data_IF_348342931233
#
_entry.id   IF_348342931233
#
_cell.length_a   1.000
_cell.length_b   1.000
_cell.length_c   1.000
_cell.angle_alpha   90.00
_cell.angle_beta   90.00
_cell.angle_gamma   90.00
#
_symmetry.space_group_name_H-M   'P 1'
#
loop_
_entity.id
_entity.type
_entity.pdbx_description
1 polymer ?
#
# COMPACT_ATOMS: atom_id res chain seq x y z
N UNK A 1 37.20 -24.76 4.77
CA UNK A 1 35.56 -24.78 5.47
C UNK A 1 35.54 -25.71 5.18
N UNK A 2 34.69 -25.97 6.64
CA UNK A 2 34.47 -27.07 7.37
C UNK A 2 32.82 -27.60 6.28
N UNK A 3 32.41 -28.60 6.30
CA UNK A 3 30.91 -29.03 5.73
C UNK A 3 29.60 -28.45 6.36
N UNK A 4 29.97 -28.40 7.77
CA UNK A 4 29.16 -27.93 8.71
C UNK A 4 29.07 -25.96 8.52
N UNK A 5 29.99 -25.19 8.19
CA UNK A 5 30.24 -23.73 7.99
C UNK A 5 29.37 -23.99 6.61
N UNK A 6 29.76 -24.61 5.67
CA UNK A 6 28.52 -23.97 4.18
C UNK A 6 27.24 -24.72 4.80
N UNK A 7 26.93 -25.71 5.24
CA UNK A 7 25.68 -25.71 5.89
C UNK A 7 25.28 -24.41 6.42
N UNK A 8 25.74 -24.36 7.30
CA UNK A 8 25.14 -22.88 8.26
C UNK A 8 25.07 -21.72 7.24
N UNK A 9 26.21 -21.02 6.63
CA UNK A 9 26.31 -20.65 5.39
C UNK A 9 25.06 -20.62 4.80
N UNK A 10 24.61 -21.54 4.10
CA UNK A 10 23.54 -21.73 2.99
C UNK A 10 22.19 -21.56 3.69
N UNK A 11 21.92 -21.93 4.66
CA UNK A 11 20.91 -22.15 5.32
C UNK A 11 20.56 -20.73 6.15
N UNK A 12 21.44 -20.23 6.20
CA UNK A 12 20.96 -18.42 6.68
C UNK A 12 21.09 -17.62 5.58
N UNK A 13 21.43 -17.88 4.71
CA UNK A 13 21.14 -17.76 3.36
C UNK A 13 19.28 -17.45 2.57
N UNK A 14 19.35 -18.82 3.09
CA UNK A 14 18.16 -19.22 2.78
C UNK A 14 16.80 -18.25 3.55
N UNK A 15 17.59 -18.32 5.14
CA UNK A 15 16.48 -17.49 5.76
C UNK A 15 16.54 -16.03 5.49
N UNK A 16 17.43 -15.65 5.08
CA UNK A 16 17.43 -13.95 4.81
C UNK A 16 16.67 -13.90 3.80
N UNK A 17 16.66 -14.84 2.37
CA UNK A 17 15.99 -14.98 1.13
C UNK A 17 14.72 -14.68 1.50
N UNK A 18 13.86 -15.79 2.34
CA UNK A 18 12.92 -15.88 2.80
C UNK A 18 12.52 -14.42 3.39
N UNK A 19 13.04 -14.10 4.17
CA UNK A 19 12.71 -12.71 5.30
C UNK A 19 12.62 -11.48 3.80
N UNK A 20 13.68 -11.81 2.93
CA UNK A 20 13.49 -10.60 2.09
C UNK A 20 12.64 -10.54 0.84
N UNK A 21 11.78 -11.49 0.62
CA UNK A 21 10.79 -11.92 -0.15
C UNK A 21 9.67 -11.69 0.86
N UNK A 22 9.44 -12.19 2.16
CA UNK A 22 8.03 -11.79 3.43
C UNK A 22 7.95 -10.51 3.26
N UNK A 23 8.83 -9.38 3.64
CA UNK A 23 8.88 -8.22 3.93
C UNK A 23 8.68 -7.61 2.43
N UNK A 24 9.13 -7.93 1.27
CA UNK A 24 8.34 -7.33 0.31
C UNK A 24 6.85 -7.60 -0.08
N UNK A 25 7.01 -8.56 0.11
CA UNK A 25 5.22 -8.95 -0.09
C UNK A 25 4.40 -8.12 0.98
N UNK A 26 4.82 -8.22 1.95
CA UNK A 26 4.26 -7.21 3.19
C UNK A 26 4.49 -5.79 2.89
N UNK A 27 5.05 -5.08 2.37
CA UNK A 27 5.46 -3.78 2.02
C UNK A 27 4.47 -3.70 0.66
N UNK A 28 4.46 -4.40 -0.40
CA UNK A 28 3.21 -4.37 -1.44
C UNK A 28 1.96 -4.43 -0.72
N UNK A 29 1.84 -5.36 -0.10
CA UNK A 29 0.22 -5.33 0.09
C UNK A 29 0.18 -4.11 0.87
N UNK A 30 0.93 -3.20 1.66
CA UNK A 30 0.78 -2.64 2.49
C UNK A 30 0.60 -1.26 1.45
N UNK A 31 1.69 -0.75 -0.22
CA UNK A 31 1.59 0.24 -0.72
C UNK A 31 0.27 0.29 -1.21
N UNK A 32 -0.20 -0.77 -1.71
CA UNK A 32 -1.55 -1.12 -2.39
C UNK A 32 -2.84 -0.78 -1.65
N UNK A 33 -2.97 -1.66 -0.30
CA UNK A 33 -3.91 -0.54 0.99
C UNK A 33 -4.02 0.91 0.79
N UNK A 34 -2.67 1.43 1.10
CA UNK A 34 -2.67 3.17 1.21
C UNK A 34 -3.36 3.29 -0.13
N UNK A 35 -2.65 2.75 -1.05
CA UNK A 35 -3.23 3.32 -2.56
C UNK A 35 -4.67 3.21 -2.52
N UNK A 36 -5.54 2.21 -2.02
CA UNK A 36 -7.05 1.98 -1.68
C UNK A 36 -7.99 3.24 -1.11
N UNK A 37 -7.02 3.03 -0.49
CA UNK A 37 -7.67 4.31 0.84
C UNK A 37 -7.65 5.77 0.44
N UNK A 38 -6.63 6.53 -0.01
CA UNK A 38 -6.27 7.45 -1.38
C UNK A 38 -7.30 7.53 -1.99
N UNK A 39 -7.52 6.47 -3.24
CA UNK A 39 -8.35 6.53 -4.30
C UNK A 39 -10.09 6.47 -3.72
N UNK A 40 -10.16 5.88 -2.27
CA UNK A 40 -11.63 6.32 -1.79
C UNK A 40 -11.79 7.84 -1.02
N UNK A 41 -10.53 8.13 -0.77
CA UNK A 41 -10.50 9.87 -0.09
C UNK A 41 -10.94 10.66 -1.35
N UNK A 42 -10.06 10.35 -2.54
CA UNK A 42 -10.07 11.02 -3.59
C UNK A 42 -11.56 11.47 -4.00
N UNK A 43 -12.19 10.33 -4.12
CA UNK A 43 -13.56 9.90 -4.52
C UNK A 43 -14.23 10.62 -3.96
N UNK A 44 -14.45 10.27 -2.57
CA UNK A 44 -15.20 10.75 -1.50
C UNK A 44 -14.73 12.08 -1.33
N UNK A 45 -13.89 12.90 -1.21
CA UNK A 45 -13.78 14.44 -1.29
C UNK A 45 -14.61 14.96 -2.95
N UNK A 46 -13.89 14.59 -4.01
CA UNK A 46 -14.13 14.90 -4.84
C UNK A 46 -16.13 15.03 -5.08
N UNK A 47 -17.08 13.88 -4.62
CA UNK A 47 -18.34 13.94 -4.93
C UNK A 47 -18.95 14.78 -3.72
N UNK A 48 -18.33 15.08 -2.39
CA UNK A 48 -18.71 16.00 -1.40
C UNK A 48 -18.83 17.41 -2.45
N UNK A 49 -17.53 18.11 -2.87
CA UNK A 49 -16.95 18.91 -3.33
C UNK A 49 -18.35 19.19 -4.62
N UNK A 50 -18.77 18.54 -5.33
CA UNK A 50 -19.45 18.37 -6.46
C UNK A 50 -20.89 18.36 -5.67
N UNK A 51 -21.33 17.79 -4.89
CA UNK A 51 -22.16 18.28 -4.10
C UNK A 51 -22.30 19.77 -3.40
N UNK A 52 -21.41 20.18 -2.60
CA UNK A 52 -21.59 21.29 -2.49
C UNK A 52 -21.52 22.58 -3.63
N UNK A 53 -21.06 22.41 -4.80
CA UNK A 53 -20.49 22.89 -5.82
C UNK A 53 -22.55 22.94 -6.54
N UNK A 54 -22.86 22.32 -6.36
CA UNK A 54 -24.42 22.44 -7.13
C UNK A 54 -25.10 22.51 -6.53
N UNK A 55 -24.98 22.41 -4.60
CA UNK A 55 -25.60 23.50 -3.91
C UNK A 55 -25.84 25.19 -3.89
N UNK A 56 -24.66 25.47 -4.30
CA UNK A 56 -24.42 26.66 -4.33
C UNK A 56 -24.75 26.76 -5.82
N UNK A 57 -24.99 26.45 -7.15
CA UNK A 57 -25.42 26.94 -8.00
C UNK A 57 -27.05 27.39 -8.50
N UNK A 58 -27.62 26.23 -7.03
CA UNK A 58 -29.09 26.37 -7.49
C UNK A 58 -29.31 27.11 -6.31
N UNK A 59 -28.71 27.76 -5.22
CA UNK A 59 -28.85 28.67 -4.10
C UNK A 59 -28.54 30.10 -5.14
N UNK A 60 -27.75 30.25 -5.95
CA UNK A 60 -27.28 31.20 -6.81
C UNK A 60 -28.79 31.85 -7.70
N UNK A 61 -28.78 30.54 -8.22
CA UNK A 61 -29.95 30.95 -9.28
C UNK A 61 -31.46 31.40 -8.99
N UNK A 62 -31.49 31.42 -7.62
CA UNK A 62 -33.06 31.63 -7.16
C UNK A 62 -33.06 32.94 -6.85
#
# INVERSE_FOLDING_TARGET
MGREEVLRAIRQAESEAAKTIADAESEAAEIISKARLKATEIIQTGKSDSEASSQNMISEAR
#
